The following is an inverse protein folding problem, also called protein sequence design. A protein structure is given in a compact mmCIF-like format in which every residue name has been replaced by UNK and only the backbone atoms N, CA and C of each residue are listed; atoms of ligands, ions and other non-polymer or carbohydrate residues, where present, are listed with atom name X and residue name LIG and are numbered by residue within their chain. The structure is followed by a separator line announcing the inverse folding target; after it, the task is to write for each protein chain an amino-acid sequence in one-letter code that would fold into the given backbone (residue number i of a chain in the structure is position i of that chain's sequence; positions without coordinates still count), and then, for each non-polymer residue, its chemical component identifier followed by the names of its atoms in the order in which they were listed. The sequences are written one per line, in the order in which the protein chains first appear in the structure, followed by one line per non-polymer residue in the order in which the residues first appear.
data_IF_461916988370
#
_entry.id   IF_461916988370
#
_cell.length_a   1.000
_cell.length_b   1.000
_cell.length_c   1.000
_cell.angle_alpha   90.00
_cell.angle_beta   90.00
_cell.angle_gamma   90.00
#
_symmetry.space_group_name_H-M   'P 1'
#
loop_
_entity.id
_entity.type
_entity.pdbx_description
1 polymer ?
#
# COMPACT_ATOMS: atom_id res chain seq x y z
N UNK A 1 14.54 -16.84 -15.01
CA UNK A 1 13.97 -15.76 -13.94
C UNK A 1 12.36 -15.91 -14.24
N UNK A 2 11.51 -16.86 -13.55
CA UNK A 2 10.08 -16.80 -13.30
C UNK A 2 9.79 -15.29 -12.44
N UNK A 3 9.17 -14.69 -13.21
CA UNK A 3 8.38 -13.16 -12.71
C UNK A 3 7.39 -13.79 -12.54
N UNK A 4 7.49 -13.64 -11.10
CA UNK A 4 6.12 -13.20 -10.00
C UNK A 4 6.06 -11.92 -9.49
N UNK A 5 5.29 -11.29 -10.15
CA UNK A 5 4.57 -9.82 -10.54
C UNK A 5 3.76 -9.65 -9.17
N UNK A 6 4.24 -8.91 -8.63
CA UNK A 6 3.28 -8.04 -7.24
C UNK A 6 1.76 -8.37 -7.84
N UNK A 7 0.89 -8.27 -8.92
CA UNK A 7 -0.19 -8.39 -9.26
C UNK A 7 -0.52 -9.64 -9.04
N UNK A 8 -0.64 -10.69 -9.10
CA UNK A 8 -0.66 -12.01 -9.13
C UNK A 8 -1.14 -12.89 -8.20
N UNK A 9 -0.82 -12.20 -6.87
CA UNK A 9 -1.34 -12.21 -5.64
C UNK A 9 -2.80 -12.86 -5.59
N UNK A 10 -3.82 -11.53 -6.76
CA UNK A 10 -5.24 -12.00 -6.09
C UNK A 10 -5.83 -11.43 -7.56
N UNK A 11 -4.94 -11.14 -8.68
CA UNK A 11 -5.56 -11.42 -9.54
C UNK A 11 -5.07 -11.82 -10.69
N UNK A 12 -6.03 -12.84 -11.78
CA UNK A 12 -5.86 -13.32 -12.81
C UNK A 12 -4.86 -13.31 -13.55
N UNK A 13 -4.23 -14.16 -14.10
CA UNK A 13 -2.25 -14.17 -14.82
C UNK A 13 -2.77 -13.24 -15.66
N UNK A 14 -4.01 -13.14 -17.15
CA UNK A 14 -4.07 -11.51 -17.70
C UNK A 14 -3.93 -10.38 -16.96
N UNK A 15 -4.88 -9.88 -16.57
CA UNK A 15 -5.11 -8.66 -15.78
C UNK A 15 -3.23 -8.92 -14.77
N UNK A 16 -3.29 -9.40 -14.01
CA UNK A 16 -1.44 -9.53 -13.54
C UNK A 16 -0.83 -9.31 -14.38
N UNK A 17 -0.96 -9.28 -15.78
CA UNK A 17 0.46 -9.03 -16.54
C UNK A 17 0.04 -7.74 -17.11
N UNK A 18 -0.91 -7.29 -17.67
CA UNK A 18 -1.40 -6.17 -17.85
C UNK A 18 -0.94 -4.72 -16.90
N UNK A 19 -1.06 -5.23 -15.43
CA UNK A 19 -0.74 -4.26 -14.51
C UNK A 19 0.81 -4.92 -14.25
N UNK A 20 1.20 -5.51 -14.39
CA UNK A 20 3.18 -5.12 -14.87
C UNK A 20 3.66 -4.94 -15.62
N UNK A 21 2.79 -5.11 -16.64
CA UNK A 21 3.72 -4.19 -18.09
C UNK A 21 3.67 -2.67 -17.97
N UNK A 22 2.43 -2.21 -17.21
CA UNK A 22 2.41 -0.87 -16.66
C UNK A 22 3.25 -0.23 -15.60
N UNK A 23 3.58 -1.17 -15.26
CA UNK A 23 4.92 -1.12 -13.70
C UNK A 23 6.33 -0.29 -14.55
N UNK A 24 6.65 0.60 -13.65
CA UNK A 24 7.99 1.27 -14.32
C UNK A 24 8.70 0.54 -12.85
N UNK A 25 10.08 0.60 -13.42
CA UNK A 25 11.04 0.41 -11.92
C UNK A 25 11.06 1.67 -11.19
N UNK A 26 11.11 1.15 -10.07
CA UNK A 26 11.28 2.72 -8.79
C UNK A 26 12.91 3.30 -8.95
N UNK A 27 12.18 4.32 -9.03
CA UNK A 27 13.56 5.51 -9.03
C UNK A 27 14.57 5.14 -7.61
N UNK A 28 15.75 4.29 -7.87
CA UNK A 28 16.95 4.00 -6.45
C UNK A 28 16.52 5.07 -5.71
N UNK A 29 16.68 6.52 -6.13
CA UNK A 29 16.38 7.78 -4.83
C UNK A 29 15.32 7.26 -3.70
N UNK A 30 14.13 6.70 -4.31
CA UNK A 30 13.14 6.53 -3.15
C UNK A 30 13.02 5.69 -2.37
N UNK A 31 14.42 4.47 -2.72
CA UNK A 31 14.86 3.83 -1.46
C UNK A 31 16.20 4.04 -0.51
N UNK A 32 16.87 4.71 -1.25
CA UNK A 32 18.54 5.02 -0.83
C UNK A 32 18.44 6.92 0.00
N UNK A 33 17.17 7.90 0.21
CA UNK A 33 17.37 9.29 0.20
C UNK A 33 17.21 9.26 1.64
N UNK A 34 17.65 10.11 1.81
CA UNK A 34 17.08 10.13 3.76
C UNK A 34 15.95 10.73 3.94
N UNK A 35 15.49 10.38 4.62
CA UNK A 35 13.86 10.93 5.05
C UNK A 35 14.03 12.43 5.50
N UNK A 36 13.50 13.12 5.17
CA UNK A 36 13.25 14.75 6.06
C UNK A 36 12.40 14.47 7.41
N UNK A 37 12.30 15.51 7.91
CA UNK A 37 11.37 15.62 8.92
C UNK A 37 10.24 14.97 8.80
N UNK A 38 9.47 14.14 9.56
CA UNK A 38 8.46 13.30 9.54
C UNK A 38 7.64 14.73 9.47
N UNK A 39 6.23 14.22 8.97
CA UNK A 39 4.97 15.25 8.65
C UNK A 39 3.97 14.98 9.63
N UNK A 40 4.23 13.60 9.94
CA UNK A 40 3.39 12.44 10.71
C UNK A 40 3.50 13.15 12.14
N UNK A 41 4.21 13.92 12.90
CA UNK A 41 4.31 14.32 13.77
C UNK A 41 3.21 15.85 13.99
N UNK A 42 3.24 16.23 12.60
CA UNK A 42 2.14 17.74 12.91
C UNK A 42 0.86 17.72 12.12
N UNK A 43 0.58 16.36 11.33
CA UNK A 43 -0.68 16.25 10.18
C UNK A 43 -1.40 14.91 10.76
N UNK A 44 -2.61 15.04 10.55
CA UNK A 44 -3.67 13.72 11.12
C UNK A 44 -3.29 12.45 10.17
N UNK A 45 -2.74 11.05 10.72
CA UNK A 45 -2.16 10.47 9.74
C UNK A 45 -3.58 9.12 9.56
N UNK A 46 -3.36 8.76 8.57
CA UNK A 46 -4.33 7.54 8.32
C UNK A 46 -4.04 6.63 7.21
N UNK A 47 -4.07 4.86 7.49
CA UNK A 47 -3.68 4.05 6.98
C UNK A 47 -4.60 3.10 6.97
N UNK A 48 -4.01 2.71 5.54
CA UNK A 48 -4.99 1.55 5.02
C UNK A 48 -4.60 0.24 5.00
N UNK A 49 -4.54 -1.14 5.67
CA UNK A 49 -3.90 -1.81 5.74
C UNK A 49 -4.14 -3.56 4.84
N UNK A 50 -3.81 -3.61 4.21
CA UNK A 50 -4.36 -4.48 3.33
C UNK A 50 -3.19 -6.20 3.86
N UNK A 51 -4.21 -7.04 4.62
CA UNK A 51 -3.76 -7.82 5.66
C UNK A 51 -3.18 -9.17 4.94
N UNK A 52 -3.80 -9.26 3.62
CA UNK A 52 -2.40 -10.25 2.60
C UNK A 52 -1.43 -9.61 2.00
N UNK A 53 -1.03 -8.73 1.99
CA UNK A 53 -0.15 -8.26 1.30
C UNK A 53 1.43 -9.13 1.42
N UNK A 54 2.37 -9.29 0.38
CA UNK A 54 3.30 -10.33 0.55
C UNK A 54 4.28 -9.53 -0.11
N UNK A 55 4.26 -7.98 -0.02
CA UNK A 55 5.14 -7.51 -0.63
C UNK A 55 5.76 -6.76 0.89
N UNK A 56 4.55 -6.08 1.46
CA UNK A 56 4.66 -5.62 2.61
C UNK A 56 3.86 -5.92 3.89
N UNK A 57 4.52 -6.96 4.85
CA UNK A 57 4.06 -7.60 6.15
C UNK A 57 3.01 -6.42 7.36
N UNK A 58 1.82 -7.07 7.06
CA UNK A 58 1.55 -6.30 7.61
C UNK A 58 1.42 -5.81 9.49
N UNK A 59 2.49 -7.07 9.97
CA UNK A 59 2.98 -6.50 10.86
C UNK A 59 4.05 -5.37 10.95
N UNK A 60 4.82 -4.55 9.39
CA UNK A 60 5.25 -3.80 9.56
C UNK A 60 4.53 -2.45 9.15
N UNK A 61 3.51 -3.01 8.25
CA UNK A 61 2.69 -1.35 8.24
C UNK A 61 1.66 -1.01 9.87
N UNK A 62 1.43 -2.18 10.74
CA UNK A 62 0.78 -1.40 11.67
C UNK A 62 2.02 -0.96 12.04
N UNK A 63 3.35 -1.65 12.95
CA UNK A 63 3.81 -0.84 13.31
C UNK A 63 4.53 0.71 12.75
N UNK A 64 4.50 0.97 11.44
CA UNK A 64 4.38 2.51 11.24
C UNK A 64 3.03 3.41 11.55
N UNK A 65 2.13 2.53 11.09
CA UNK A 65 0.76 3.31 11.90
C UNK A 65 0.56 3.05 13.31
N UNK A 66 0.92 2.74 14.43
CA UNK A 66 1.52 2.84 15.74
C UNK A 66 1.96 3.85 15.62
N UNK A 67 4.00 3.76 15.39
CA UNK A 67 4.17 5.25 15.50
C UNK A 67 3.69 6.08 15.15
N UNK A 68 3.07 6.68 13.92
CA UNK A 68 2.24 7.73 13.33
C UNK A 68 0.91 8.12 14.01
N UNK A 69 0.50 7.31 15.50
CA UNK A 69 -0.88 7.34 15.68
C UNK A 69 -1.71 7.76 14.87
N UNK A 70 -1.71 6.99 13.74
CA UNK A 70 -2.49 7.40 12.45
C UNK A 70 -3.98 6.19 12.92
N UNK A 71 -5.00 7.01 12.32
CA UNK A 71 -6.43 6.48 11.75
C UNK A 71 -6.08 4.97 10.93
N UNK A 72 -6.56 3.57 11.87
CA UNK A 72 -6.02 2.69 11.09
C UNK A 72 -7.48 1.83 10.49
N UNK A 73 -7.49 1.70 9.05
CA UNK A 73 -8.65 0.70 8.31
C UNK A 73 -7.84 -0.53 8.06
N UNK A 74 -8.12 -1.74 8.75
CA UNK A 74 -7.59 -2.97 7.71
C UNK A 74 -8.68 -3.53 6.76
N UNK A 75 -8.05 -3.96 5.62
CA UNK A 75 -8.94 -4.59 5.29
C UNK A 75 -8.62 -6.17 4.68
N UNK A 76 -9.17 -6.95 5.30
CA UNK A 76 -9.12 -8.28 5.33
C UNK A 76 -8.84 -9.17 3.70
N UNK A 77 -7.83 -9.94 3.74
CA UNK A 77 -7.35 -10.62 2.48
C UNK A 77 -6.92 -9.95 1.37
N UNK A 78 -6.90 -8.41 1.66
CA UNK A 78 -6.45 -7.69 0.30
C UNK A 78 -5.27 -7.70 0.17
N UNK A 79 -4.85 -7.72 -0.88
CA UNK A 79 -3.02 -7.87 -1.56
C UNK A 79 -2.30 -6.85 -1.23
N UNK A 80 -1.15 -6.55 -1.89
CA UNK A 80 -0.96 -4.77 -1.98
C UNK A 80 -1.26 -4.42 -2.99
N UNK A 81 -2.32 -4.11 -4.16
CA UNK A 81 -2.72 -4.26 -5.08
C UNK A 81 -3.96 -4.07 -4.48
N UNK A 82 -4.42 -2.99 -3.02
CA UNK A 82 -5.70 -2.50 -3.00
C UNK A 82 -6.53 -1.69 -3.10
N UNK A 83 -5.95 -0.92 -3.90
CA UNK A 83 -6.26 0.16 -4.77
C UNK A 83 -6.75 0.02 -5.77
N UNK A 84 -6.74 -1.67 -6.38
CA UNK A 84 -7.72 -2.13 -7.68
C UNK A 84 -8.37 -3.41 -6.98
N UNK A 85 -8.32 -3.76 -5.83
CA UNK A 85 -9.01 -4.99 -5.82
C UNK A 85 -10.15 -4.47 -4.74
N UNK A 86 -10.00 -3.26 -3.79
CA UNK A 86 -11.11 -2.92 -3.24
C UNK A 86 -10.99 -1.33 -2.92
N UNK A 87 -11.29 -0.66 -4.31
CA UNK A 87 -11.07 0.68 -4.40
C UNK A 87 -12.65 1.30 -3.54
N UNK A 88 -13.59 0.97 -3.06
CA UNK A 88 -14.65 1.55 -2.15
C UNK A 88 -13.92 2.07 -0.84
N UNK A 89 -13.36 1.29 -0.31
CA UNK A 89 -12.44 0.96 1.02
C UNK A 89 -11.42 2.42 1.14
N UNK A 90 -10.24 2.16 0.03
CA UNK A 90 -9.56 3.22 -0.57
C UNK A 90 -10.15 4.82 -0.76
N UNK A 91 -11.43 4.43 -1.48
CA UNK A 91 -12.18 5.93 -1.80
C UNK A 91 -12.47 6.62 -0.61
N UNK A 92 -12.97 5.61 0.50
CA UNK A 92 -13.91 6.12 1.65
C UNK A 92 -13.16 6.54 2.86
N UNK A 93 -11.45 5.94 3.03
CA UNK A 93 -10.90 6.55 3.95
C UNK A 93 -10.08 7.46 3.15
N UNK A 94 -9.87 8.10 2.00
CA UNK A 94 -9.04 9.64 1.31
C UNK A 94 -10.58 10.18 1.65
N UNK A 95 -11.97 10.08 1.60
CA UNK A 95 -12.53 10.94 1.96
C UNK A 95 -12.62 11.45 3.42
N UNK A 96 -12.86 10.56 4.21
CA UNK A 96 -12.60 10.70 5.76
C UNK A 96 -11.19 11.48 6.03
N UNK A 97 -10.16 11.34 5.41
CA UNK A 97 -9.29 12.24 5.11
C UNK A 97 -9.22 13.82 4.90
N UNK A 98 -10.02 14.17 3.92
CA UNK A 98 -9.84 15.07 3.40
C UNK A 98 -11.19 16.12 3.95
N UNK A 99 -11.56 16.11 4.98
CA UNK A 99 -12.36 16.47 5.90
C UNK A 99 -11.59 17.16 6.71
#
# INVERSE_FOLDING_TARGET
MSGRTCSRQQFPAAPASQMAAGQRPIAAAALDEASPAPAWKDLPVYSLIPTADKNIPAAAQRFMAERAEAEVVEVEGASHAVLVSRPEAVAELILRAAR
#
